data_IF_931791946602
#
_entry.id   IF_931791946602
#
_cell.length_a   1.000
_cell.length_b   1.000
_cell.length_c   1.000
_cell.angle_alpha   90.00
_cell.angle_beta   90.00
_cell.angle_gamma   90.00
#
_symmetry.space_group_name_H-M   'P 1'
#
loop_
_entity.id
_entity.type
_entity.pdbx_description
1 polymer ?
#
# COMPACT_ATOMS: atom_id res chain seq x y z
N UNK A 1 11.89 21.80 -2.89
CA UNK A 1 10.52 21.24 -3.53
C UNK A 1 11.31 21.78 -5.49
N UNK A 2 11.67 20.97 -6.06
CA UNK A 2 11.74 20.85 -7.74
C UNK A 2 10.28 20.51 -8.26
N UNK A 3 9.75 21.35 -9.25
CA UNK A 3 8.49 20.52 -10.23
C UNK A 3 8.63 21.20 -11.41
N UNK A 4 7.78 20.41 -11.98
CA UNK A 4 7.58 21.02 -14.00
C UNK A 4 7.51 22.50 -13.89
N UNK A 5 8.41 22.90 -14.57
CA UNK A 5 8.86 24.74 -14.83
C UNK A 5 7.31 25.33 -15.63
N UNK A 6 6.27 24.70 -16.26
CA UNK A 6 5.24 25.21 -16.40
C UNK A 6 4.27 25.42 -15.78
N UNK A 7 4.25 24.16 -14.85
CA UNK A 7 3.14 24.21 -13.71
C UNK A 7 3.66 24.77 -12.60
N UNK A 8 4.92 25.21 -12.43
CA UNK A 8 5.63 26.71 -11.67
C UNK A 8 5.39 27.83 -12.13
N UNK A 9 5.64 28.23 -13.21
CA UNK A 9 5.45 29.63 -14.15
C UNK A 9 3.81 29.92 -14.50
N UNK A 10 2.61 28.84 -14.21
CA UNK A 10 1.54 29.29 -14.69
C UNK A 10 0.84 30.22 -13.67
N UNK A 11 -0.37 30.54 -14.22
CA UNK A 11 -1.34 32.01 -13.65
C UNK A 11 -2.17 31.28 -12.36
N UNK A 12 -2.43 30.08 -13.14
CA UNK A 12 -3.95 29.16 -12.57
C UNK A 12 -3.21 27.78 -12.46
N UNK A 13 -3.18 26.41 -11.68
CA UNK A 13 -2.73 25.47 -11.49
C UNK A 13 -3.81 24.61 -11.25
N UNK A 14 -4.46 23.84 -11.54
CA UNK A 14 -6.06 23.07 -11.57
C UNK A 14 -5.13 21.55 -11.55
N UNK A 15 -5.73 21.23 -10.45
CA UNK A 15 -5.12 19.50 -10.36
C UNK A 15 -6.73 18.59 -10.64
N UNK A 16 -5.65 17.36 -11.52
CA UNK A 16 -7.27 16.21 -11.53
C UNK A 16 -6.71 14.96 -11.15
N UNK A 17 -8.10 14.03 -10.97
CA UNK A 17 -7.17 12.95 -10.62
C UNK A 17 -8.21 11.71 -9.63
N UNK A 18 -7.45 10.51 -9.57
CA UNK A 18 -8.50 9.50 -8.45
C UNK A 18 -8.35 9.83 -7.31
N UNK A 19 -8.75 9.78 -6.00
CA UNK A 19 -8.85 9.28 -4.80
C UNK A 19 -9.05 7.93 -4.21
N UNK A 20 -8.23 7.19 -3.53
CA UNK A 20 -7.92 5.83 -2.98
C UNK A 20 -7.40 5.77 -1.98
N UNK A 21 -7.61 4.73 -1.10
CA UNK A 21 -6.53 4.41 -0.10
C UNK A 21 -5.56 4.43 -0.55
N UNK A 22 -3.98 4.91 -0.28
CA UNK A 22 -2.56 4.60 -0.08
C UNK A 22 -1.49 4.12 0.51
N UNK A 23 -1.12 2.72 0.23
CA UNK A 23 -0.38 2.28 1.90
C UNK A 23 0.73 2.97 2.46
N UNK A 24 1.03 3.84 1.63
CA UNK A 24 1.92 4.95 1.64
C UNK A 24 1.53 6.60 2.65
N UNK A 25 1.06 7.16 1.61
CA UNK A 25 0.39 8.79 1.87
C UNK A 25 -0.70 8.60 2.25
N UNK A 26 -1.55 7.67 2.91
CA UNK A 26 -2.77 7.80 3.47
C UNK A 26 -3.76 7.55 1.92
N UNK A 27 -3.86 8.38 1.12
CA UNK A 27 -4.77 8.51 0.16
C UNK A 27 -3.74 8.84 -1.16
N UNK A 28 -4.34 8.22 -2.34
CA UNK A 28 -3.96 9.02 -3.72
C UNK A 28 -4.62 10.47 -3.97
N UNK A 29 -4.42 11.02 -5.21
CA UNK A 29 -5.01 12.59 -5.50
C UNK A 29 -4.53 13.27 -4.56
N UNK A 30 -5.21 15.05 -5.28
CA UNK A 30 -4.79 15.88 -4.58
C UNK A 30 -3.28 16.16 -4.62
N UNK A 31 -2.81 16.68 -2.94
CA UNK A 31 -1.38 16.70 -3.13
C UNK A 31 -0.56 15.96 -4.09
N UNK A 32 -1.43 14.49 -4.15
CA UNK A 32 -0.05 13.36 -5.28
C UNK A 32 -0.17 14.11 -6.26
N UNK A 33 -0.75 15.19 -6.93
CA UNK A 33 -0.50 15.36 -8.42
C UNK A 33 0.75 16.41 -8.27
N UNK A 34 1.01 17.05 -7.29
CA UNK A 34 2.67 17.74 -7.46
C UNK A 34 3.74 16.48 -6.89
N UNK A 35 3.73 16.08 -5.95
CA UNK A 35 4.59 15.20 -5.42
C UNK A 35 4.17 14.13 -5.34
N UNK A 36 4.66 12.53 -6.21
CA UNK A 36 5.17 12.84 -7.49
C UNK A 36 4.75 13.29 -8.43
N UNK A 37 3.48 13.91 -8.83
CA UNK A 37 2.98 13.86 -10.69
C UNK A 37 3.51 14.67 -11.35
N UNK A 38 4.42 15.92 -10.65
CA UNK A 38 5.01 16.52 -11.70
C UNK A 38 6.15 17.18 -10.98
N UNK A 39 6.53 16.43 -9.94
CA UNK A 39 7.99 16.24 -9.14
C UNK A 39 8.64 16.25 -9.82
N UNK A 40 10.36 16.92 -9.55
CA UNK A 40 11.24 16.14 -10.36
C UNK A 40 11.93 14.67 -8.73
N UNK A 41 12.97 14.22 -9.87
CA UNK A 41 13.42 12.69 -9.28
C UNK A 41 14.13 12.73 -8.26
N UNK A 42 14.74 14.15 -7.79
CA UNK A 42 15.38 14.15 -7.25
C UNK A 42 14.30 14.47 -5.49
N UNK A 43 12.90 15.28 -5.86
CA UNK A 43 12.05 15.72 -5.01
C UNK A 43 11.31 14.55 -4.52
N UNK A 44 11.13 13.68 -5.65
CA UNK A 44 10.52 12.16 -5.72
C UNK A 44 11.13 11.19 -4.23
N UNK A 45 12.91 11.25 -4.88
CA UNK A 45 13.05 10.40 -3.26
C UNK A 45 13.52 10.97 -1.75
N UNK A 46 13.40 12.69 -2.23
CA UNK A 46 13.56 12.69 -0.74
C UNK A 46 12.19 13.30 0.04
N UNK A 47 11.33 12.96 -0.47
CA UNK A 47 10.00 12.63 -0.29
C UNK A 47 9.68 11.42 0.16
N UNK A 48 9.72 10.76 -0.93
CA UNK A 48 9.51 9.19 -0.61
C UNK A 48 9.95 8.59 0.65
N UNK A 49 11.88 8.69 1.30
CA UNK A 49 12.36 8.63 1.98
C UNK A 49 11.91 8.47 3.00
N UNK A 50 10.86 9.08 3.85
CA UNK A 50 10.10 9.28 4.80
C UNK A 50 9.41 8.33 5.06
N UNK A 51 8.90 7.01 3.99
CA UNK A 51 8.38 5.78 4.74
C UNK A 51 9.10 5.01 5.54
N UNK A 52 10.43 4.99 5.39
CA UNK A 52 11.19 4.31 6.13
C UNK A 52 11.74 5.07 7.46
N UNK A 53 12.04 4.07 8.35
CA UNK A 53 12.58 4.66 9.62
C UNK A 53 13.96 4.46 10.01
N UNK A 54 14.93 5.97 9.34
CA UNK A 54 15.85 5.56 9.03
C UNK A 54 17.39 4.88 9.75
N UNK A 55 16.61 4.34 11.37
CA UNK A 55 17.72 3.82 12.30
C UNK A 55 17.11 2.53 12.23
N UNK A 56 15.59 2.02 12.04
CA UNK A 56 15.40 0.63 12.21
C UNK A 56 14.77 0.21 11.26
N UNK A 57 15.24 -1.27 11.23
CA UNK A 57 14.44 -1.78 9.52
C UNK A 57 12.95 -1.91 9.59
N UNK A 58 12.55 -1.04 9.78
CA UNK A 58 10.73 -0.79 9.56
C UNK A 58 10.08 0.38 9.01
N UNK A 59 8.61 0.33 8.42
CA UNK A 59 8.01 1.39 7.99
C UNK A 59 8.07 2.15 9.04
N UNK A 60 8.09 3.79 8.83
CA UNK A 60 7.66 4.71 9.90
C UNK A 60 7.04 4.92 10.76
N UNK A 61 6.71 5.19 11.98
CA UNK A 61 5.17 5.17 12.32
C UNK A 61 4.56 6.46 11.88
N UNK A 62 3.22 6.28 11.97
CA UNK A 62 2.71 6.99 10.98
C UNK A 62 1.78 7.05 9.52
N UNK A 63 3.02 6.40 9.15
CA UNK A 63 2.85 6.05 7.76
C UNK A 63 2.01 4.89 7.53
N UNK A 64 0.76 5.27 6.75
CA UNK A 64 0.18 4.25 6.17
C UNK A 64 -1.02 4.31 5.23
N UNK A 65 -1.79 3.35 4.84
CA UNK A 65 -3.60 3.35 4.14
C UNK A 65 -4.52 4.14 5.19
N UNK A 66 -5.26 5.45 5.11
CA UNK A 66 -6.21 6.12 5.87
C UNK A 66 -5.17 6.89 6.80
N UNK A 67 -3.91 7.16 6.88
CA UNK A 67 -3.07 8.04 7.57
C UNK A 67 -2.70 9.43 7.31
N UNK A 68 -3.36 10.04 7.68
CA UNK A 68 -3.02 11.75 7.34
C UNK A 68 -1.57 12.16 8.36
N UNK A 69 -2.36 11.77 9.67
CA UNK A 69 -2.18 12.94 10.69
C UNK A 69 -0.72 12.12 11.26
N UNK A 70 0.74 12.81 11.76
CA UNK A 70 1.84 11.58 11.82
C UNK A 70 2.30 11.20 10.69
N UNK A 71 1.86 11.68 9.33
CA UNK A 71 2.69 10.44 8.29
C UNK A 71 3.67 11.87 7.66
N UNK A 72 4.76 11.86 7.95
CA UNK A 72 5.29 12.57 7.39
C UNK A 72 5.97 13.22 5.90
N UNK A 73 5.33 11.66 5.02
CA UNK A 73 5.09 11.73 3.68
C UNK A 73 4.10 12.34 3.39
N UNK A 74 3.09 12.21 3.64
CA UNK A 74 1.92 13.09 3.37
C UNK A 74 2.03 14.83 3.62
N UNK A 75 2.57 15.23 4.73
CA UNK A 75 2.92 16.08 5.47
C UNK A 75 3.74 17.00 4.64
N UNK A 76 4.66 16.30 4.28
CA UNK A 76 5.63 17.35 2.90
C UNK A 76 5.16 16.94 1.80
N UNK A 77 4.00 16.28 1.12
CA UNK A 77 3.51 16.71 -0.41
C UNK A 77 2.25 17.96 0.05
N UNK A 78 1.62 17.84 1.38
CA UNK A 78 0.88 18.62 1.34
C UNK A 78 1.53 20.14 1.64
N UNK A 79 2.73 20.60 2.44
CA UNK A 79 3.52 21.91 2.21
C UNK A 79 3.95 22.15 0.42
N UNK A 80 4.48 20.92 -0.01
CA UNK A 80 4.73 21.18 -1.43
C UNK A 80 3.28 21.27 -2.37
N UNK A 81 2.46 21.06 -1.94
CA UNK A 81 0.65 21.32 -2.82
C UNK A 81 0.74 22.64 -2.84
N UNK A 82 0.77 23.43 -1.26
CA UNK A 82 1.04 25.05 -1.02
C UNK A 82 1.73 26.23 -1.51
N UNK A 83 3.07 25.23 -1.47
CA UNK A 83 4.37 26.10 -2.45
C UNK A 83 3.88 26.30 -3.58
N UNK A 84 3.02 24.97 -4.38
CA UNK A 84 2.84 25.51 -6.04
C UNK A 84 1.21 25.83 -5.91
N UNK A 85 1.14 26.72 -5.24
CA UNK A 85 0.00 27.64 -5.15
C UNK A 85 -1.06 26.69 -5.94
N UNK A 86 -1.59 25.28 -5.49
CA UNK A 86 -2.89 25.00 -6.25
C UNK A 86 -4.30 25.95 -6.01
N UNK A 87 -4.73 26.34 -7.11
CA UNK A 87 -5.81 26.67 -6.92
C UNK A 87 -6.90 26.08 -6.84
N UNK A 88 -6.87 24.69 -7.69
CA UNK A 88 -8.50 24.28 -7.90
C UNK A 88 -8.05 22.44 -7.89
N UNK A 89 -9.11 22.23 -7.60
CA UNK A 89 -9.33 20.38 -7.65
C UNK A 89 -10.23 19.74 -8.87
N UNK A 90 -10.39 19.18 -10.04
CA UNK A 90 -11.47 18.33 -9.64
C UNK A 90 -11.24 16.69 -9.55
N UNK A 91 -11.39 16.08 -8.46
CA UNK A 91 -10.76 14.79 -8.67
C UNK A 91 -12.43 13.79 -7.99
N UNK A 92 -12.35 12.33 -9.10
CA UNK A 92 -13.24 11.50 -8.42
C UNK A 92 -12.95 10.31 -7.71
N UNK A 93 -13.98 10.10 -7.10
CA UNK A 93 -13.93 8.05 -6.17
C UNK A 93 -14.51 7.64 -7.37
N UNK A 94 -14.27 6.08 -7.27
CA UNK A 94 -14.91 5.22 -7.81
C UNK A 94 -14.75 3.80 -7.09
N UNK A 95 -16.12 2.87 -7.13
CA UNK A 95 -16.81 2.14 -6.35
C UNK A 95 -15.37 0.60 -6.87
N UNK A 96 -15.96 -0.39 -6.32
CA UNK A 96 -15.32 -1.50 -6.49
C UNK A 96 -15.56 -1.96 -7.98
N UNK A 97 -16.23 -1.83 -8.74
CA UNK A 97 -16.50 -1.99 -9.92
C UNK A 97 -15.56 -1.41 -11.15
N UNK A 98 -15.04 -0.01 -10.95
CA UNK A 98 -14.47 0.98 -11.15
C UNK A 98 -15.30 2.38 -11.70
N UNK A 99 -16.49 2.20 -11.29
CA UNK A 99 -17.79 3.12 -11.76
C UNK A 99 -17.19 3.90 -10.94
N UNK A 100 -17.48 5.83 -11.05
CA UNK A 100 -17.86 6.78 -10.22
C UNK A 100 -18.98 6.93 -9.28
N UNK A 101 -18.43 7.03 -8.29
CA UNK A 101 -19.01 6.97 -6.63
C UNK A 101 -19.40 8.82 -6.43
N UNK A 102 -17.82 9.44 -6.98
CA UNK A 102 -18.59 10.90 -6.78
C UNK A 102 -17.59 11.80 -7.37
N UNK A 103 -17.63 12.87 -7.72
CA UNK A 103 -16.85 13.59 -8.19
C UNK A 103 -16.60 14.85 -7.08
N UNK A 104 -15.41 15.86 -6.96
CA UNK A 104 -15.21 16.59 -5.96
C UNK A 104 -14.33 17.76 -6.30
N UNK A 105 -14.98 18.94 -6.21
CA UNK A 105 -14.66 20.02 -6.87
C UNK A 105 -14.48 21.30 -6.28
N UNK A 106 -13.10 21.98 -5.96
CA UNK A 106 -13.18 23.41 -5.47
C UNK A 106 -12.18 23.66 -4.68
N UNK A 107 -11.88 24.41 -3.41
CA UNK A 107 -10.18 24.48 -2.74
C UNK A 107 -9.92 23.00 -2.58
N UNK A 108 -8.47 23.27 -3.18
CA UNK A 108 -7.69 21.61 -3.69
C UNK A 108 -7.75 20.38 -2.12
N UNK A 109 -7.32 21.00 -1.45
CA UNK A 109 -7.30 20.31 0.17
C UNK A 109 -8.82 19.73 0.49
N UNK A 110 -10.00 20.68 0.55
CA UNK A 110 -11.17 20.71 1.22
C UNK A 110 -12.28 19.89 -0.11
N UNK A 111 -11.54 19.58 -1.42
CA UNK A 111 -12.43 18.66 -2.22
C UNK A 111 -11.63 17.63 -2.07
N UNK A 112 -10.43 17.64 -1.65
CA UNK A 112 -9.63 16.13 -1.76
C UNK A 112 -9.85 15.27 -0.06
N UNK A 113 -10.62 16.63 0.57
CA UNK A 113 -10.21 15.77 1.97
C UNK A 113 -11.96 15.41 1.43
N UNK A 114 -12.80 15.82 1.32
CA UNK A 114 -14.44 15.04 1.09
C UNK A 114 -14.35 13.83 0.22
N UNK A 115 -13.37 13.50 -0.51
CA UNK A 115 -13.14 12.65 -1.25
C UNK A 115 -12.67 11.35 -0.45
N UNK A 116 -11.59 11.76 0.26
CA UNK A 116 -10.68 10.45 1.00
C UNK A 116 -12.11 10.38 2.29
N UNK A 117 -12.80 10.94 2.71
CA UNK A 117 -14.10 10.50 3.51
C UNK A 117 -15.12 9.74 2.77
N UNK A 118 -15.41 9.70 1.66
CA UNK A 118 -16.52 9.40 0.64
C UNK A 118 -15.74 7.74 0.32
N UNK A 119 -13.75 7.80 0.64
CA UNK A 119 -13.01 6.21 0.38
C UNK A 119 -13.37 5.85 1.63
N UNK A 120 -13.02 6.51 2.62
CA UNK A 120 -12.98 5.64 4.05
C UNK A 120 -14.72 4.77 4.06
N UNK A 121 -15.61 5.96 3.72
CA UNK A 121 -17.14 5.25 3.89
C UNK A 121 -17.45 3.76 3.18
N UNK A 122 -16.93 3.46 2.30
CA UNK A 122 -16.51 2.75 0.92
C UNK A 122 -16.27 1.61 1.64
N UNK A 123 -14.82 2.02 1.88
CA UNK A 123 -13.78 1.01 1.91
C UNK A 123 -12.95 0.34 3.08
N UNK A 124 -13.38 1.43 4.48
CA UNK A 124 -13.36 1.40 5.68
C UNK A 124 -14.22 -0.10 6.52
N UNK A 125 -13.62 -1.16 7.00
CA UNK A 125 -14.39 -2.35 7.70
C UNK A 125 -13.94 -2.24 8.89
N UNK A 126 -14.82 -1.65 9.64
CA UNK A 126 -14.73 -1.65 11.32
C UNK A 126 -14.02 -2.97 11.88
N UNK A 127 -13.60 -3.27 12.58
CA UNK A 127 -12.64 -4.84 13.28
C UNK A 127 -12.72 -4.75 14.70
N UNK A 128 -13.45 -5.41 15.07
CA UNK A 128 -13.27 -5.81 16.87
C UNK A 128 -12.00 -5.82 17.43
N UNK A 129 -11.23 -6.70 16.63
CA UNK A 129 -9.70 -7.05 17.20
C UNK A 129 -8.97 -7.64 15.36
N UNK A 130 -7.78 -8.02 15.99
CA UNK A 130 -6.96 -8.80 14.72
C UNK A 130 -6.94 -10.12 15.12
N UNK A 131 -6.90 -10.80 13.83
CA UNK A 131 -7.49 -12.20 13.98
C UNK A 131 -5.91 -13.30 13.73
N UNK A 132 -6.24 -14.45 14.35
CA UNK A 132 -4.59 -15.10 14.63
C UNK A 132 -4.63 -15.47 13.10
N UNK A 133 -5.48 -15.68 12.24
CA UNK A 133 -5.45 -16.10 10.87
C UNK A 133 -6.32 -14.72 9.70
N UNK A 134 -5.83 -14.22 8.62
CA UNK A 134 -6.36 -13.71 7.85
C UNK A 134 -6.37 -14.71 6.27
N UNK A 135 -7.14 -14.63 5.79
CA UNK A 135 -7.19 -15.19 4.59
C UNK A 135 -7.46 -14.62 3.53
N UNK A 136 -6.73 -14.08 2.76
CA UNK A 136 -7.03 -13.09 1.57
C UNK A 136 -7.11 -12.69 0.53
N UNK A 137 -7.58 -12.61 -0.17
CA UNK A 137 -7.30 -12.34 -1.61
C UNK A 137 -7.56 -10.57 -2.28
N UNK A 138 -6.52 -10.59 -3.51
CA UNK A 138 -6.52 -9.62 -4.27
C UNK A 138 -7.72 -8.53 -4.86
N UNK A 139 -8.65 -9.66 -4.82
CA UNK A 139 -9.90 -8.82 -5.57
C UNK A 139 -9.76 -9.89 -6.81
N UNK A 140 -8.67 -10.65 -7.61
CA UNK A 140 -8.61 -10.92 -8.69
C UNK A 140 -7.87 -9.95 -9.77
N UNK A 141 -7.79 -9.93 -11.14
CA UNK A 141 -7.24 -9.04 -12.34
C UNK A 141 -8.05 -7.61 -11.83
N UNK A 142 -7.24 -7.06 -12.38
CA UNK A 142 -6.21 -6.45 -12.60
C UNK A 142 -5.15 -6.39 -11.45
N UNK A 143 -6.08 -6.69 -10.21
CA UNK A 143 -5.37 -6.24 -9.00
C UNK A 143 -4.04 -7.52 -8.53
N UNK A 144 -4.60 -8.47 -8.94
CA UNK A 144 -2.84 -9.82 -8.48
C UNK A 144 -2.51 -9.80 -10.14
N UNK A 145 -2.55 -8.77 -10.73
CA UNK A 145 -1.64 -9.27 -12.31
C UNK A 145 0.28 -9.36 -11.45
N UNK A 146 0.37 -8.93 -10.41
CA UNK A 146 1.75 -9.59 -10.04
C UNK A 146 1.61 -9.28 -8.60
N UNK A 147 2.78 -9.56 -7.75
CA UNK A 147 3.12 -9.56 -6.38
C UNK A 147 3.36 -8.17 -6.07
N UNK A 148 3.92 -7.65 -6.55
CA UNK A 148 4.87 -5.95 -6.72
C UNK A 148 3.17 -5.03 -6.49
N UNK A 149 1.83 -5.52 -7.67
CA UNK A 149 0.93 -4.23 -7.30
C UNK A 149 -0.06 -5.16 -5.77
N UNK A 150 0.21 -6.90 -5.77
CA UNK A 150 -0.71 -6.98 -4.25
C UNK A 150 -0.15 -6.82 -3.02
N UNK A 151 1.35 -6.43 -2.98
CA UNK A 151 1.64 -5.57 -2.16
C UNK A 151 0.54 -4.47 -1.12
N UNK A 152 -0.27 -4.17 -1.89
CA UNK A 152 -1.47 -3.39 -1.17
C UNK A 152 -2.51 -4.53 -0.54
N UNK A 153 -2.94 -5.66 -1.00
CA UNK A 153 -3.58 -6.69 -0.08
C UNK A 153 -2.47 -7.44 0.98
N UNK A 154 -1.16 -7.47 0.80
CA UNK A 154 -0.15 -7.77 1.62
C UNK A 154 -0.34 -6.62 3.02
N UNK A 155 -0.38 -5.56 2.75
CA UNK A 155 -0.49 -4.23 3.66
C UNK A 155 -1.23 -4.64 4.34
N UNK A 156 -2.98 -4.37 4.00
CA UNK A 156 -4.05 -4.70 4.32
C UNK A 156 -4.63 -5.35 5.26
N UNK A 157 -3.86 -7.13 4.39
CA UNK A 157 -4.33 -8.38 5.19
C UNK A 157 -3.42 -8.10 6.72
N UNK A 158 -2.30 -7.48 6.62
CA UNK A 158 -0.81 -7.48 7.97
C UNK A 158 -1.61 -6.36 8.98
N UNK A 159 -2.54 -5.23 8.32
CA UNK A 159 -3.23 -5.02 9.30
C UNK A 159 -4.52 -5.79 10.39
N UNK A 160 -4.82 -6.37 9.41
CA UNK A 160 -5.84 -7.21 10.29
C UNK A 160 -5.19 -8.45 10.88
N UNK A 161 -4.31 -9.07 10.89
CA UNK A 161 -3.91 -10.24 11.11
C UNK A 161 -2.86 -9.68 12.80
N UNK A 162 -2.93 -10.46 13.86
CA UNK A 162 -2.39 -10.29 15.12
C UNK A 162 -0.87 -10.35 14.63
N UNK A 163 0.38 -10.30 15.63
CA UNK A 163 1.51 -9.74 15.71
C UNK A 163 1.96 -11.77 15.78
N UNK A 164 2.85 -11.79 14.90
CA UNK A 164 3.47 -13.54 14.35
C UNK A 164 1.80 -14.68 14.35
N UNK A 165 0.47 -13.85 13.99
CA UNK A 165 -0.21 -14.61 13.34
C UNK A 165 0.31 -15.16 11.61
N UNK A 166 -1.49 -16.15 11.02
CA UNK A 166 -0.82 -15.99 9.77
C UNK A 166 -1.37 -15.45 8.61
N UNK A 167 -1.28 -14.89 7.56
CA UNK A 167 -1.65 -15.24 6.43
C UNK A 167 -1.45 -15.90 4.86
N UNK A 168 -3.08 -16.25 5.04
CA UNK A 168 -3.24 -16.94 3.40
C UNK A 168 -3.39 -15.96 2.63
N UNK A 169 -2.39 -16.19 1.82
CA UNK A 169 -2.62 -15.03 0.33
C UNK A 169 -3.15 -15.47 -1.11
N UNK A 170 -4.51 -15.27 -1.31
CA UNK A 170 -4.92 -15.40 -2.69
C UNK A 170 -4.07 -14.52 -4.40
N UNK A 171 -3.52 -14.67 -4.65
CA UNK A 171 -2.92 -14.06 -5.68
C UNK A 171 -2.15 -14.42 -7.08
N UNK A 172 -3.04 -14.91 -8.37
CA UNK A 172 -2.79 -15.15 -9.05
C UNK A 172 -1.52 -14.70 -9.31
N UNK A 173 -1.57 -13.30 -9.77
CA UNK A 173 0.22 -13.05 -10.08
C UNK A 173 0.78 -13.84 -11.61
N UNK A 174 -0.13 -13.81 -12.47
CA UNK A 174 0.06 -14.13 -13.93
C UNK A 174 0.81 -13.63 -14.98
N UNK A 175 1.85 -12.48 -13.96
CA UNK A 175 3.16 -11.51 -14.56
C UNK A 175 4.03 -11.61 -13.95
N UNK A 176 4.22 -12.66 -12.81
CA UNK A 176 5.28 -13.26 -11.93
C UNK A 176 5.13 -12.30 -10.96
N UNK A 177 6.06 -12.11 -9.49
CA UNK A 177 6.16 -10.97 -8.77
C UNK A 177 5.99 -9.67 -9.05
N UNK A 178 6.28 -9.35 -10.72
CA UNK A 178 7.01 -7.73 -11.17
C UNK A 178 8.03 -8.21 -12.06
N UNK A 179 8.19 -6.78 -12.08
CA UNK A 179 10.11 -6.45 -12.96
C UNK A 179 11.10 -7.11 -12.08
N UNK A 180 11.72 -7.68 -12.57
CA UNK A 180 13.23 -7.93 -11.76
C UNK A 180 13.73 -7.14 -10.61
N UNK A 181 13.42 -6.00 -10.53
CA UNK A 181 13.97 -4.80 -9.75
C UNK A 181 13.54 -5.28 -8.32
N UNK A 182 12.15 -5.47 -8.35
CA UNK A 182 11.53 -5.98 -7.55
C UNK A 182 12.04 -7.23 -6.61
N UNK A 183 12.13 -8.19 -7.57
CA UNK A 183 12.89 -9.17 -6.73
C UNK A 183 14.40 -9.61 -6.60
N UNK A 184 15.17 -8.57 -6.68
CA UNK A 184 16.42 -8.22 -6.38
C UNK A 184 16.36 -7.54 -4.79
N UNK A 185 15.71 -7.22 -4.37
CA UNK A 185 15.71 -6.66 -3.04
C UNK A 185 15.46 -7.92 -1.75
N UNK A 186 15.10 -9.10 -2.89
CA UNK A 186 15.09 -10.22 -1.67
C UNK A 186 16.28 -10.85 -1.74
N UNK A 187 17.10 -10.23 -2.39
CA UNK A 187 18.68 -11.33 -2.55
C UNK A 187 19.41 -10.43 -1.72
N UNK A 188 19.12 -10.03 -0.69
CA UNK A 188 19.21 -9.49 0.28
C UNK A 188 19.25 -10.72 1.34
N UNK A 189 20.07 -10.86 2.33
CA UNK A 189 20.07 -12.08 3.40
C UNK A 189 19.15 -11.62 4.26
N UNK A 190 19.03 -10.22 4.67
CA UNK A 190 18.57 -9.74 5.98
C UNK A 190 17.59 -9.08 5.66
N UNK A 191 16.35 -8.51 6.40
CA UNK A 191 16.06 -7.05 6.48
C UNK A 191 16.61 -6.28 7.09
N UNK A 192 17.42 -6.23 7.56
CA UNK A 192 18.67 -4.91 7.99
C UNK A 192 19.20 -4.67 7.04
N UNK A 193 20.14 -5.46 5.84
CA UNK A 193 20.76 -5.03 5.31
C UNK A 193 19.89 -4.70 3.39
N UNK A 194 18.47 -5.04 3.55
CA UNK A 194 17.67 -4.69 2.39
C UNK A 194 17.25 -3.34 2.85
N UNK A 195 17.05 -3.12 4.24
CA UNK A 195 16.58 -1.74 4.84
C UNK A 195 17.81 -0.80 4.56
N UNK A 196 19.27 -0.98 4.97
CA UNK A 196 20.20 0.00 4.92
C UNK A 196 20.83 0.39 2.99
N UNK A 197 20.13 -0.65 2.67
CA UNK A 197 20.30 -0.83 1.19
C UNK A 197 18.98 1.01 0.32
N UNK A 198 18.02 0.31 1.15
CA UNK A 198 16.90 1.28 0.79
C UNK A 198 16.53 2.73 1.16
N UNK A 199 17.32 2.38 2.20
CA UNK A 199 17.73 4.41 3.24
C UNK A 199 18.81 5.19 2.57
N UNK A 200 20.04 4.06 1.54
CA UNK A 200 20.55 4.35 0.66
C UNK A 200 20.15 5.41 -0.77
N UNK A 201 19.48 4.19 -1.27
CA UNK A 201 19.11 4.42 -2.60
C UNK A 201 17.31 3.93 -2.65
N UNK A 202 16.75 4.63 -2.55
CA UNK A 202 15.41 4.18 -2.30
C UNK A 202 14.74 4.52 -3.53
N UNK A 203 14.05 2.89 -3.84
CA UNK A 203 13.43 2.98 -5.11
C UNK A 203 11.69 2.67 -4.78
N UNK A 204 10.91 2.80 -5.56
CA UNK A 204 9.07 2.37 -5.34
C UNK A 204 9.73 0.80 -5.30
N UNK A 205 10.03 0.28 -6.25
CA UNK A 205 10.66 -1.30 -5.83
C UNK A 205 10.77 -2.01 -4.94
N UNK A 206 11.80 -1.17 -4.25
CA UNK A 206 12.75 -1.62 -3.18
C UNK A 206 11.61 -1.30 -1.44
N UNK A 207 11.08 -0.55 -1.43
CA UNK A 207 9.90 -0.12 -0.47
C UNK A 207 9.21 -1.16 -0.90
N UNK A 208 8.11 -1.37 -2.02
CA UNK A 208 7.11 -2.35 -1.83
C UNK A 208 7.73 -3.77 -1.50
N UNK A 209 9.04 -4.07 -2.09
CA UNK A 209 9.40 -5.27 -1.73
C UNK A 209 9.97 -5.53 0.04
N UNK A 210 10.47 -4.38 0.73
CA UNK A 210 10.94 -4.14 1.66
C UNK A 210 9.10 -4.63 2.66
N UNK A 211 8.24 -3.47 2.12
CA UNK A 211 6.99 -4.10 2.83
C UNK A 211 6.87 -5.84 2.95
N UNK A 212 6.84 -6.55 1.54
CA UNK A 212 6.29 -8.05 1.60
C UNK A 212 7.61 -8.52 2.46
N UNK A 213 8.47 -7.87 2.22
CA UNK A 213 9.76 -8.75 3.21
C UNK A 213 9.27 -8.19 4.74
N UNK A 214 9.32 -7.08 5.34
CA UNK A 214 8.47 -7.09 6.69
C UNK A 214 7.02 -7.99 6.91
N UNK A 215 6.42 -8.18 6.13
CA UNK A 215 5.16 -8.87 6.40
C UNK A 215 5.75 -10.51 6.61
N UNK A 216 6.42 -10.51 5.73
CA UNK A 216 6.81 -12.37 5.65
C UNK A 216 7.61 -12.79 6.83
N UNK A 217 8.67 -11.51 7.08
CA UNK A 217 9.56 -12.15 8.90
C UNK A 217 8.77 -11.92 9.91
N UNK A 218 7.66 -10.98 9.94
CA UNK A 218 6.82 -11.07 11.19
C UNK A 218 6.07 -12.47 11.12
N UNK A 219 5.46 -12.34 9.93
CA UNK A 219 4.40 -13.52 10.23
C UNK A 219 4.20 -14.76 9.47
N UNK A 220 3.54 -15.72 9.52
CA UNK A 220 3.73 -16.81 8.82
C UNK A 220 2.65 -16.50 7.42
N UNK A 221 3.56 -16.45 6.52
CA UNK A 221 2.75 -16.30 5.01
C UNK A 221 2.67 -17.80 3.97
N UNK A 222 0.96 -18.01 3.28
CA UNK A 222 1.44 -19.05 2.47
C UNK A 222 0.80 -18.04 1.94
N UNK A 223 1.28 -18.28 0.10
CA UNK A 223 0.79 -17.79 -1.03
C UNK A 223 0.29 -18.72 -2.02
N UNK A 224 -0.90 -19.01 -1.76
CA UNK A 224 -1.73 -19.67 -3.36
C UNK A 224 -1.74 -19.03 -4.55
N UNK A 225 -0.80 -19.61 -5.29
CA UNK A 225 -0.34 -18.93 -6.78
C UNK A 225 0.55 -19.75 -7.49
N UNK A 226 -0.08 -20.04 -8.78
CA UNK A 226 1.11 -20.39 -9.57
C UNK A 226 2.31 -19.93 -9.66
N UNK A 227 2.99 -18.72 -9.24
CA UNK A 227 4.64 -18.78 -9.55
C UNK A 227 5.42 -19.54 -9.39
N UNK A 228 6.26 -19.03 -9.57
CA UNK A 228 7.45 -19.99 -9.04
C UNK A 228 7.66 -20.36 -7.48
N UNK A 229 8.08 -21.47 -7.15
CA UNK A 229 8.18 -21.94 -5.96
C UNK A 229 9.28 -21.20 -5.00
N UNK A 230 10.19 -21.35 -6.46
CA UNK A 230 12.05 -20.64 -5.74
C UNK A 230 11.73 -18.82 -5.69
N UNK A 231 10.84 -18.22 -6.20
CA UNK A 231 10.60 -17.16 -5.87
C UNK A 231 9.64 -16.49 -4.65
N UNK A 232 8.79 -17.43 -4.59
CA UNK A 232 8.03 -17.54 -3.67
C UNK A 232 9.16 -17.48 -2.01
N UNK A 233 9.78 -18.48 -2.35
CA UNK A 233 11.07 -19.22 -0.77
C UNK A 233 11.71 -18.01 -0.80
N UNK A 234 12.22 -17.11 -1.87
CA UNK A 234 12.93 -15.91 -1.87
C UNK A 234 12.10 -14.96 -0.80
N UNK A 235 11.01 -14.84 -0.99
CA UNK A 235 10.19 -13.92 -0.55
C UNK A 235 9.94 -14.25 1.13
N UNK A 236 10.43 -15.30 1.83
CA UNK A 236 10.32 -16.29 2.71
C UNK A 236 9.11 -16.42 3.19
N UNK A 237 7.94 -16.81 2.09
CA UNK A 237 7.06 -17.35 2.41
C UNK A 237 6.74 -18.67 2.28
N UNK A 238 5.71 -19.37 2.16
CA UNK A 238 5.28 -20.29 1.70
C UNK A 238 4.62 -20.41 0.23
N UNK A 239 4.42 -21.30 -0.84
CA UNK A 239 3.72 -21.25 -2.00
C UNK A 239 2.91 -22.74 -1.28
N UNK A 240 1.43 -22.40 -1.97
CA UNK A 240 0.56 -23.71 -2.16
C UNK A 240 0.38 -23.18 -3.48
N UNK A 241 -0.42 -24.31 -4.69
CA UNK A 241 -0.75 -23.93 -5.27
C UNK A 241 -2.40 -24.32 -5.39
N UNK A 242 -3.10 -23.08 -6.20
CA UNK A 242 -4.64 -23.15 -6.61
C UNK A 242 -5.25 -24.38 -6.29
N UNK A 243 -4.52 -25.77 -7.04
CA UNK A 243 -5.45 -26.99 -6.27
C UNK A 243 -5.46 -27.16 -5.07
N UNK A 244 -4.46 -26.77 -3.99
CA UNK A 244 -3.80 -27.04 -2.87
C UNK A 244 -4.41 -25.81 -1.74
N UNK A 245 -5.55 -24.96 -2.21
CA UNK A 245 -6.02 -24.12 -1.77
C UNK A 245 -6.75 -24.69 -0.37
N UNK A 246 -7.52 -25.59 -0.60
CA UNK A 246 -8.32 -26.10 1.05
C UNK A 246 -7.54 -27.15 1.96
N UNK A 247 -5.90 -27.33 1.13
CA UNK A 247 -5.07 -27.98 2.14
C UNK A 247 -4.51 -26.81 3.01
N UNK A 248 -4.09 -25.57 2.17
CA UNK A 248 -3.36 -24.97 2.66
C UNK A 248 -4.08 -23.87 3.84
N UNK A 249 -4.95 -23.75 3.52
CA UNK A 249 -6.47 -23.51 4.63
C UNK A 249 -6.62 -24.02 5.72
N UNK A 250 -6.76 -24.99 5.90
CA UNK A 250 -6.58 -26.28 6.38
C UNK A 250 -5.36 -26.83 7.79
N UNK A 251 -4.20 -26.43 7.03
CA UNK A 251 -3.24 -26.42 7.85
C UNK A 251 -2.69 -24.98 8.30
N UNK A 252 -3.29 -24.02 7.94
CA UNK A 252 -3.03 -22.62 8.53
C UNK A 252 -3.68 -22.48 9.41
N UNK A 253 -4.96 -22.81 9.51
CA UNK A 253 -6.17 -22.77 10.51
C UNK A 253 -6.36 -24.56 12.27
N UNK A 254 -6.02 -23.31 12.94
CA UNK A 254 -6.61 -24.61 14.45
C UNK A 254 -7.62 -24.38 15.03
N UNK A 255 -8.06 -25.04 15.95
CA UNK A 255 -9.33 -24.97 16.40
C UNK A 255 -8.96 -23.63 17.25
N UNK A 256 -10.11 -23.10 17.61
CA UNK A 256 -9.99 -21.77 18.39
C UNK A 256 -9.20 -20.57 17.97
N UNK A 257 -8.49 -20.48 16.43
CA UNK A 257 -8.25 -19.33 16.04
C UNK A 257 -9.34 -18.56 15.16
N UNK A 258 -9.23 -17.15 16.04
CA UNK A 258 -9.86 -16.27 15.50
C UNK A 258 -9.44 -16.06 13.27
N UNK A 259 -10.30 -15.88 13.29
CA UNK A 259 -10.02 -15.87 11.71
C UNK A 259 -11.04 -14.80 10.36
N UNK A 260 -10.32 -13.96 9.87
CA UNK A 260 -10.69 -13.16 9.07
C UNK A 260 -10.22 -13.51 7.81
N UNK A 261 -11.46 -12.90 6.73
CA UNK A 261 -11.74 -13.16 5.52
C UNK A 261 -12.14 -11.53 4.67
N UNK A 262 -10.78 -11.48 3.70
CA UNK A 262 -11.14 -10.49 3.38
C UNK A 262 -10.77 -10.43 1.64
N UNK A 263 -11.72 -10.63 1.02
CA UNK A 263 -12.07 -10.93 -0.16
C UNK A 263 -11.59 -10.28 -1.68
N UNK A 264 -11.23 -9.10 -1.16
CA UNK A 264 -10.78 -8.07 -1.57
C UNK A 264 -10.17 -6.72 -0.95
N UNK A 265 -8.85 -7.78 -0.17
CA UNK A 265 -7.75 -6.73 0.33
C UNK A 265 -6.81 -5.74 0.10
N UNK A 266 -6.98 -6.12 -1.72
CA UNK A 266 -6.51 -4.69 -1.85
C UNK A 266 -6.98 -2.99 -2.05
N UNK A 267 -8.64 -3.39 -1.56
CA UNK A 267 -9.28 -2.40 -1.49
C UNK A 267 -9.88 -1.95 -0.31
N UNK A 268 -10.27 -3.10 0.81
CA UNK A 268 -10.89 -3.12 1.95
C UNK A 268 -9.89 -2.76 3.08
N UNK A 269 -10.70 -1.84 3.61
CA UNK A 269 -9.22 -0.88 5.33
C UNK A 269 -9.27 -1.83 6.23
N UNK A 270 -8.90 -2.93 6.77
CA UNK A 270 -9.81 -3.07 8.48
C UNK A 270 -9.19 -1.85 9.40
N UNK A 271 -10.09 -0.91 10.12
CA UNK A 271 -9.71 -0.15 11.19
C UNK A 271 -10.27 -0.78 12.16
N UNK A 272 -9.70 -0.46 13.67
CA UNK A 272 -9.80 -0.99 14.92
C UNK A 272 -10.20 0.32 15.67
N UNK A 273 -10.94 0.05 16.65
CA UNK A 273 -11.32 1.14 18.01
C UNK A 273 -10.26 1.76 18.33
N UNK A 274 -9.99 2.69 18.17
CA UNK A 274 -8.30 3.04 19.06
C UNK A 274 -8.81 3.17 20.35
N UNK A 275 -7.90 2.65 21.19
CA UNK A 275 -8.01 2.25 22.74
C UNK A 275 -8.48 3.75 23.33
N UNK A 276 -9.28 4.27 24.03
CA UNK A 276 -9.63 6.12 24.15
C UNK A 276 -8.63 5.37 25.58
#
# INVERSE_FOLDING_TARGET
MEINAEAAACDRLILTGGVVHHAMAGYGGGRKSIVPGIASRSTVKSNHLWVIDHDLPRIRQGVGSGCTKGNPLHEDMMEAAELAHVDFLVNAATDASGRFAGFFAGHWRDAWEAGCALVDSMYCVPCACRSDVVVASCGGFPRDISIYQASKAFYNAWMAVKPGGTIVMVCEARDGGGGDEFFKWFDYPTIEECHKALVRDFTIAGYLAFLVYTVAVKHRVVLVSDIDESLVHKMHMTRALPSEAGKALAGAIKRGDSVTIMPESAITLPIFPTLQ
#
